data_IF_610741954578
#
_entry.id   IF_610741954578
#
_cell.length_a   1.000
_cell.length_b   1.000
_cell.length_c   1.000
_cell.angle_alpha   90.00
_cell.angle_beta   90.00
_cell.angle_gamma   90.00
#
_symmetry.space_group_name_H-M   'P 1'
#
loop_
_entity.id
_entity.type
_entity.pdbx_description
1 polymer ?
#
# COMPACT_ATOMS: atom_id res chain seq x y z
N UNK A 1 4.52 -18.57 -29.55
CA UNK A 1 4.56 -19.02 -28.32
C UNK A 1 5.15 -17.56 -27.15
N UNK A 2 4.25 -17.45 -26.66
CA UNK A 2 4.63 -16.03 -25.81
C UNK A 2 5.46 -16.20 -24.30
N UNK A 3 6.34 -15.27 -24.17
CA UNK A 3 7.40 -15.37 -23.41
C UNK A 3 6.76 -14.97 -21.75
N UNK A 4 5.61 -14.21 -22.07
CA UNK A 4 5.62 -13.71 -20.48
C UNK A 4 4.62 -14.57 -20.44
N UNK A 5 3.74 -15.45 -21.11
CA UNK A 5 2.87 -16.47 -20.68
C UNK A 5 3.23 -17.93 -20.21
N UNK A 6 4.60 -18.00 -20.53
CA UNK A 6 5.16 -18.94 -20.47
C UNK A 6 6.21 -18.79 -18.99
N UNK A 7 6.70 -17.86 -18.81
CA UNK A 7 6.92 -17.16 -17.13
C UNK A 7 5.64 -17.00 -16.44
N UNK A 8 4.53 -16.14 -16.66
CA UNK A 8 3.49 -16.63 -15.74
C UNK A 8 3.23 -17.90 -15.12
N UNK A 9 3.05 -18.85 -16.40
CA UNK A 9 2.61 -20.52 -16.16
C UNK A 9 3.40 -21.13 -15.08
N UNK A 10 5.01 -20.99 -15.34
CA UNK A 10 5.97 -21.11 -14.21
C UNK A 10 5.78 -21.00 -12.89
N UNK A 11 5.57 -19.37 -12.81
CA UNK A 11 5.64 -18.99 -11.84
C UNK A 11 4.45 -19.41 -10.80
N UNK A 12 3.39 -19.51 -11.42
CA UNK A 12 2.00 -20.30 -10.43
C UNK A 12 2.12 -21.45 -10.45
N UNK A 13 2.75 -22.50 -11.18
CA UNK A 13 3.83 -23.80 -10.54
C UNK A 13 4.38 -23.71 -9.50
N UNK A 14 5.15 -22.97 -9.44
CA UNK A 14 5.88 -22.55 -8.11
C UNK A 14 5.38 -21.96 -7.55
N UNK A 15 4.69 -21.41 -7.39
CA UNK A 15 3.59 -20.32 -6.10
C UNK A 15 2.54 -21.49 -5.18
N UNK A 16 2.39 -22.93 -6.64
CA UNK A 16 1.43 -23.81 -5.42
C UNK A 16 2.40 -24.32 -5.02
N UNK A 17 3.63 -24.91 -5.47
CA UNK A 17 4.19 -26.21 -4.56
C UNK A 17 4.80 -25.31 -3.14
N UNK A 18 4.38 -23.87 -3.31
CA UNK A 18 5.22 -23.03 -1.70
C UNK A 18 3.66 -23.16 -0.89
N UNK A 19 2.24 -22.80 -2.06
CA UNK A 19 1.18 -23.46 -1.24
C UNK A 19 0.78 -24.43 -0.40
N UNK A 20 1.18 -25.39 -1.31
CA UNK A 20 0.95 -26.26 -0.55
C UNK A 20 2.17 -26.71 0.99
N UNK A 21 3.30 -26.23 0.34
CA UNK A 21 4.12 -26.28 1.64
C UNK A 21 3.80 -25.60 2.89
N UNK A 22 3.08 -24.46 2.85
CA UNK A 22 2.99 -23.29 3.88
C UNK A 22 1.70 -23.91 4.85
N UNK A 23 0.72 -24.72 4.01
CA UNK A 23 -0.50 -24.96 4.47
C UNK A 23 -0.05 -26.60 5.43
N UNK A 24 0.74 -26.76 5.33
CA UNK A 24 1.96 -28.04 6.53
C UNK A 24 1.48 -27.24 7.99
N UNK A 25 2.10 -25.64 7.79
CA UNK A 25 1.61 -25.29 9.19
C UNK A 25 3.27 -25.36 10.01
N UNK A 26 4.04 -25.29 9.30
CA UNK A 26 5.47 -25.32 9.63
C UNK A 26 6.61 -24.14 9.76
N UNK A 27 6.20 -23.10 9.00
CA UNK A 27 6.48 -22.07 9.15
C UNK A 27 5.60 -20.73 9.36
N UNK A 28 5.60 -19.37 9.68
CA UNK A 28 4.50 -18.34 10.23
C UNK A 28 3.90 -18.08 9.89
N UNK A 29 3.41 -18.15 8.52
CA UNK A 29 2.60 -17.95 7.64
C UNK A 29 1.48 -19.17 6.94
N UNK A 30 0.42 -19.46 7.04
CA UNK A 30 -0.36 -20.84 6.08
C UNK A 30 -0.26 -20.40 4.87
N UNK A 31 0.02 -19.29 4.07
CA UNK A 31 -0.39 -19.06 2.98
C UNK A 31 1.13 -18.15 2.50
N UNK A 32 2.17 -18.31 1.21
CA UNK A 32 3.07 -17.59 0.89
C UNK A 32 3.13 -15.95 0.74
N UNK A 33 4.36 -15.68 1.87
CA UNK A 33 4.52 -14.26 2.05
C UNK A 33 4.52 -13.35 0.68
N UNK A 34 4.99 -13.67 0.02
CA UNK A 34 5.70 -12.98 -1.52
C UNK A 34 4.51 -12.78 -2.12
N UNK A 35 3.74 -11.78 -2.29
CA UNK A 35 2.20 -11.54 -3.48
C UNK A 35 3.15 -11.65 -4.34
N UNK A 36 2.21 -12.21 -5.43
CA UNK A 36 2.71 -11.96 -6.78
C UNK A 36 2.02 -10.83 -7.50
N UNK A 37 2.44 -9.87 -8.39
CA UNK A 37 1.91 -8.85 -8.83
C UNK A 37 2.55 -8.77 -10.10
N UNK A 38 2.04 -8.10 -11.03
CA UNK A 38 2.10 -8.17 -12.72
C UNK A 38 2.37 -6.89 -13.13
N UNK A 39 1.89 -5.69 -12.69
CA UNK A 39 2.77 -4.42 -12.85
C UNK A 39 2.28 -3.06 -11.31
N UNK A 40 2.74 -2.18 -11.65
CA UNK A 40 2.99 -1.43 -10.12
C UNK A 40 1.67 -0.95 -9.87
N UNK A 41 0.75 -0.93 -10.25
CA UNK A 41 -0.77 -1.06 -9.72
C UNK A 41 -0.83 -2.24 -8.69
N UNK A 42 -0.81 -3.15 -8.91
CA UNK A 42 -0.75 -4.76 -8.40
C UNK A 42 0.38 -4.84 -7.11
N UNK A 43 1.46 -4.15 -7.30
CA UNK A 43 2.23 -4.06 -6.91
C UNK A 43 2.09 -3.29 -5.19
N UNK A 44 1.20 -1.67 -5.31
CA UNK A 44 0.85 -1.07 -4.49
C UNK A 44 0.08 -1.40 -3.93
N UNK A 45 -1.22 -2.20 -4.41
CA UNK A 45 -2.28 -2.75 -3.79
C UNK A 45 -1.72 -4.02 -2.72
N UNK A 46 -0.87 -4.87 -3.29
CA UNK A 46 -0.15 -6.21 -2.73
C UNK A 46 0.67 -5.69 -1.71
N UNK A 47 1.13 -4.66 -1.37
CA UNK A 47 2.11 -4.22 -0.60
C UNK A 47 1.23 -3.14 0.46
N UNK A 48 0.62 -2.36 0.30
CA UNK A 48 0.21 -1.62 1.07
C UNK A 48 -1.52 -0.96 1.08
N UNK A 49 -1.86 -2.08 -0.30
CA UNK A 49 -3.16 -1.99 0.00
C UNK A 49 -3.51 -0.79 -0.55
N UNK A 50 -5.11 0.26 -0.52
CA UNK A 50 -6.05 -0.36 0.06
C UNK A 50 -6.69 -1.70 -1.20
N UNK A 51 -7.92 -2.16 -0.74
CA UNK A 51 -8.49 -3.30 -1.80
C UNK A 51 -9.15 -2.57 -2.88
N UNK A 52 -8.95 -2.89 -4.22
CA UNK A 52 -9.45 -1.94 -5.32
C UNK A 52 -8.33 -1.00 -5.65
N UNK A 53 -7.18 -0.66 -4.92
CA UNK A 53 -6.98 0.37 -4.95
C UNK A 53 -6.02 0.47 -7.26
N UNK A 54 -5.75 -0.95 -7.30
CA UNK A 54 -4.90 -1.19 -8.54
C UNK A 54 -5.51 -0.62 -9.89
N UNK A 55 -6.94 -0.93 -9.59
CA UNK A 55 -8.18 -0.45 -10.68
C UNK A 55 -8.28 0.69 -10.64
N UNK A 56 -8.12 1.67 -9.49
CA UNK A 56 -8.16 3.05 -9.33
C UNK A 56 -7.08 3.68 -10.10
N UNK A 57 -5.72 3.13 -9.39
CA UNK A 57 -4.48 3.65 -10.13
C UNK A 57 -4.66 3.87 -12.05
N UNK A 58 -4.55 2.05 -12.55
CA UNK A 58 -5.14 2.16 -13.61
C UNK A 58 -5.99 3.02 -14.12
N UNK A 59 -7.34 3.49 -13.23
CA UNK A 59 -8.17 4.41 -14.30
C UNK A 59 -7.58 5.72 -13.95
N UNK A 60 -7.03 6.31 -12.70
CA UNK A 60 -6.43 7.46 -13.22
C UNK A 60 -5.01 7.64 -14.55
N UNK A 61 -4.62 6.66 -14.12
CA UNK A 61 -3.34 6.59 -15.04
C UNK A 61 -3.49 6.76 -16.76
N UNK A 62 -4.63 6.45 -17.03
CA UNK A 62 -5.37 6.64 -18.53
C UNK A 62 -5.06 8.25 -18.71
N UNK A 63 -5.04 9.30 -17.89
CA UNK A 63 -5.41 10.70 -18.01
C UNK A 63 -4.78 11.49 -17.12
N UNK A 64 -3.97 11.41 -16.43
CA UNK A 64 -3.15 11.68 -14.92
C UNK A 64 -2.03 11.24 -14.95
N UNK A 65 -0.69 12.19 -14.77
CA UNK A 65 1.02 11.86 -14.37
C UNK A 65 0.39 11.18 -12.82
N UNK A 66 1.77 10.49 -12.80
CA UNK A 66 1.55 9.36 -11.77
C UNK A 66 1.49 10.01 -10.34
N UNK A 67 2.35 12.05 -10.10
CA UNK A 67 2.48 12.05 -9.32
C UNK A 67 0.53 12.79 -8.85
N UNK A 68 0.19 13.26 -10.13
CA UNK A 68 -1.55 13.47 -9.67
C UNK A 68 -1.85 12.05 -9.35
N UNK A 69 -2.07 11.18 -9.76
CA UNK A 69 -2.47 9.74 -9.42
C UNK A 69 -2.11 9.47 -7.76
N UNK A 70 -1.04 9.86 -7.51
CA UNK A 70 -0.24 9.30 -6.26
C UNK A 70 -1.41 10.37 -5.28
N UNK A 71 -1.28 11.92 -5.44
CA UNK A 71 -2.29 12.62 -4.36
C UNK A 71 -3.90 12.35 -4.69
N UNK A 72 -4.31 12.33 -5.78
CA UNK A 72 -5.60 11.61 -5.88
C UNK A 72 -5.85 11.03 -5.39
N UNK A 73 -5.29 9.49 -5.27
CA UNK A 73 -5.65 8.38 -4.63
C UNK A 73 -5.74 8.46 -3.02
N UNK A 74 -4.29 9.03 -2.76
CA UNK A 74 -4.26 9.45 -1.29
C UNK A 74 -5.33 10.70 -0.40
N UNK A 75 -6.15 11.82 -1.56
CA UNK A 75 -7.29 12.41 -1.16
C UNK A 75 -8.62 11.61 -1.16
N UNK A 76 -8.54 10.43 -2.01
CA UNK A 76 -9.48 9.80 -2.06
C UNK A 76 -9.70 8.95 -0.57
N UNK A 77 -8.61 8.44 -0.29
CA UNK A 77 -8.32 7.48 0.63
C UNK A 77 -8.83 8.25 2.41
N UNK A 78 -7.96 9.46 2.37
CA UNK A 78 -8.38 10.43 3.39
C UNK A 78 -9.33 11.20 3.81
N UNK A 79 -10.36 11.18 2.95
CA UNK A 79 -11.34 11.78 2.78
C UNK A 79 -12.71 10.98 2.98
N UNK A 80 -12.11 9.59 2.71
CA UNK A 80 -13.30 8.57 2.79
C UNK A 80 -14.41 8.59 4.35
N UNK A 81 -15.36 9.05 3.77
CA UNK A 81 -15.77 8.59 5.66
C UNK A 81 -16.62 7.37 5.54
N UNK A 82 -16.39 6.80 6.56
CA UNK A 82 -16.66 5.22 7.11
C UNK A 82 -18.41 4.74 7.20
N UNK A 83 -18.92 6.51 7.81
CA UNK A 83 -20.26 6.39 7.72
C UNK A 83 -21.15 7.62 6.97
N UNK A 84 -22.00 7.63 6.19
CA UNK A 84 -22.20 8.99 4.91
C UNK A 84 -22.66 9.73 5.77
N UNK A 85 -22.34 11.18 5.71
CA UNK A 85 -22.72 12.19 6.61
C UNK A 85 -22.29 12.27 7.87
N UNK A 86 -21.26 10.77 8.47
CA UNK A 86 -20.73 11.22 10.02
C UNK A 86 -19.25 11.73 9.75
N UNK A 87 -18.73 12.74 10.45
CA UNK A 87 -17.05 12.81 10.87
C UNK A 87 -16.73 11.87 11.29
N UNK A 88 -15.85 11.15 10.57
CA UNK A 88 -14.94 10.18 11.19
C UNK A 88 -14.06 10.58 12.54
N UNK A 89 -14.04 9.69 13.67
CA UNK A 89 -13.39 9.64 14.65
C UNK A 89 -11.97 10.12 14.65
N UNK A 90 -11.17 10.24 15.46
CA UNK A 90 -9.55 10.29 15.15
C UNK A 90 -8.69 9.33 15.06
N UNK A 91 -9.83 7.95 15.42
CA UNK A 91 -8.81 7.09 15.38
C UNK A 91 -9.11 6.64 13.75
N UNK A 92 -9.78 6.67 12.94
CA UNK A 92 -10.55 5.95 11.79
C UNK A 92 -9.50 7.03 10.61
N UNK A 93 -9.42 8.57 11.58
CA UNK A 93 -8.63 9.78 10.02
C UNK A 93 -6.98 9.46 10.35
N UNK A 94 -7.00 8.83 11.65
CA UNK A 94 -5.70 8.29 11.73
C UNK A 94 -5.14 7.03 10.55
N UNK A 95 -5.83 6.10 10.81
CA UNK A 95 -5.88 5.07 9.99
C UNK A 95 -5.91 5.67 8.44
N UNK A 96 -7.17 6.05 8.04
CA UNK A 96 -7.14 7.01 6.75
C UNK A 96 -5.70 7.71 6.47
N UNK A 97 -5.38 8.23 6.89
CA UNK A 97 -4.01 9.29 6.87
C UNK A 97 -3.23 8.23 6.87
N UNK A 98 -2.94 7.25 8.09
CA UNK A 98 -1.88 6.53 7.15
C UNK A 98 -1.98 5.36 5.95
N UNK A 99 -3.05 4.96 5.52
CA UNK A 99 -2.87 4.54 4.42
C UNK A 99 -2.89 4.84 3.24
N UNK A 100 -3.22 6.64 3.75
CA UNK A 100 -2.96 7.18 2.12
C UNK A 100 -1.97 7.75 2.21
N UNK A 101 -1.27 7.90 2.85
CA UNK A 101 0.41 7.94 2.71
C UNK A 101 1.30 7.15 2.11
N UNK A 102 0.71 5.52 2.60
CA UNK A 102 1.44 4.87 2.42
C UNK A 102 1.13 4.33 1.08
N UNK A 103 -0.17 4.83 0.12
CA UNK A 103 -0.48 4.38 -0.83
C UNK A 103 0.26 5.06 -1.81
N UNK A 104 -0.07 6.50 -1.40
CA UNK A 104 0.64 7.09 -2.28
C UNK A 104 2.09 7.35 -2.37
N UNK A 105 2.85 7.34 -1.56
CA UNK A 105 4.34 7.18 -1.38
C UNK A 105 4.56 5.83 -1.91
N UNK A 106 3.88 4.99 -2.05
CA UNK A 106 4.37 3.48 -3.22
C UNK A 106 3.63 3.84 -4.24
N UNK A 107 2.83 4.55 -4.92
CA UNK A 107 2.54 4.98 -6.31
C UNK A 107 3.79 5.61 -6.77
N UNK A 108 4.36 6.39 -6.14
CA UNK A 108 5.93 7.59 -6.27
C UNK A 108 7.15 7.09 -6.36
N UNK A 109 7.13 5.89 -5.37
CA UNK A 109 8.23 5.06 -5.57
C UNK A 109 7.72 3.73 -6.29
N UNK A 110 7.50 3.31 -6.86
CA UNK A 110 6.67 2.34 -7.70
C UNK A 110 6.51 1.18 -7.31
N UNK A 111 6.21 0.94 -5.81
CA UNK A 111 6.06 0.29 -5.15
C UNK A 111 7.75 -1.27 -4.86
N UNK A 112 8.62 -0.32 -5.13
CA UNK A 112 9.90 -0.96 -5.22
C UNK A 112 11.05 -1.26 -4.03
N UNK A 113 10.64 0.08 -3.67
CA UNK A 113 11.23 0.28 -1.74
C UNK A 113 10.48 0.45 -0.54
N UNK A 114 11.24 -0.23 0.45
CA UNK A 114 10.39 -0.59 1.56
C UNK A 114 9.83 0.47 2.34
N UNK A 115 10.06 2.05 1.59
CA UNK A 115 9.74 3.03 2.82
C UNK A 115 8.67 2.88 3.22
N UNK A 116 7.52 2.49 2.21
CA UNK A 116 5.53 2.62 2.29
C UNK A 116 5.27 0.88 3.53
N UNK A 117 6.45 0.14 4.00
CA UNK A 117 5.99 -1.08 4.14
C UNK A 117 6.70 -0.63 6.13
N UNK A 118 7.86 -0.62 5.80
CA UNK A 118 9.01 -0.57 7.10
C UNK A 118 9.85 0.49 7.52
N UNK A 119 9.26 1.33 6.54
CA UNK A 119 9.78 2.92 7.05
C UNK A 119 9.14 4.08 7.60
N UNK A 120 7.69 3.16 7.27
CA UNK A 120 6.66 4.19 8.12
C UNK A 120 6.16 3.52 9.35
N UNK A 121 6.13 3.83 11.10
CA UNK A 121 6.09 3.32 11.93
C UNK A 121 4.32 3.28 12.09
N UNK A 122 4.24 4.53 12.22
CA UNK A 122 2.63 5.24 12.43
C UNK A 122 2.33 6.55 11.78
N UNK A 123 1.09 6.86 11.75
CA UNK A 123 0.84 8.12 11.49
C UNK A 123 -0.62 8.94 12.83
N UNK A 124 -0.02 9.38 13.52
CA UNK A 124 -0.78 10.06 14.76
C UNK A 124 -1.45 11.40 14.41
N UNK A 125 -2.35 12.09 14.83
CA UNK A 125 -2.69 13.18 15.10
C UNK A 125 -2.53 13.54 16.89
N UNK A 126 -1.85 14.97 16.53
CA UNK A 126 -1.31 15.29 17.99
C UNK A 126 -1.61 16.93 17.67
N UNK A 127 -1.92 16.92 19.17
CA UNK A 127 -2.18 18.62 19.46
C UNK A 127 -0.72 19.11 19.61
N UNK A 128 -0.84 20.45 19.37
CA UNK A 128 0.00 21.92 19.24
C UNK A 128 -0.14 22.70 20.34
N UNK A 129 1.01 23.60 20.53
CA UNK A 129 0.70 24.33 22.05
C UNK A 129 -0.49 24.99 22.00
N UNK A 130 -1.22 25.87 20.62
CA UNK A 130 -1.88 26.89 20.70
C UNK A 130 -3.27 26.20 20.30
N UNK A 131 -3.81 24.73 20.58
CA UNK A 131 -4.78 24.38 20.83
C UNK A 131 -4.94 23.27 19.66
N UNK A 132 -4.29 23.76 18.49
CA UNK A 132 -4.75 23.55 16.63
C UNK A 132 -4.04 21.82 16.95
N UNK A 133 -4.19 20.81 15.49
CA UNK A 133 -4.06 19.85 15.81
C UNK A 133 -3.11 19.56 14.00
N UNK A 134 -2.17 18.82 14.48
CA UNK A 134 -1.21 18.09 13.04
C UNK A 134 -1.07 17.00 13.15
N UNK A 135 -0.92 16.10 11.98
CA UNK A 135 -0.08 14.94 11.77
C UNK A 135 1.25 14.82 12.18
N UNK A 136 1.29 13.89 12.52
CA UNK A 136 2.99 13.69 12.70
C UNK A 136 3.03 11.91 12.49
N UNK A 137 4.22 11.65 11.66
CA UNK A 137 4.64 10.44 11.03
C UNK A 137 5.97 10.15 11.32
N UNK A 138 6.04 8.75 11.83
CA UNK A 138 7.03 8.37 12.99
C UNK A 138 7.72 7.06 11.69
N UNK A 139 8.52 7.64 11.73
CA UNK A 139 9.39 6.79 11.17
C UNK A 139 10.51 5.54 11.54
N UNK A 140 10.53 4.48 10.70
CA UNK A 140 11.54 3.42 11.78
C UNK A 140 12.56 3.21 10.64
N UNK A 141 14.04 2.79 11.36
CA UNK A 141 14.99 3.00 10.62
C UNK A 141 15.32 2.05 9.37
N UNK A 142 14.33 1.02 9.07
CA UNK A 142 14.30 0.61 7.74
C UNK A 142 13.98 2.16 6.39
N UNK A 143 13.68 3.46 6.81
CA UNK A 143 13.31 4.08 5.87
C UNK A 143 14.78 4.67 5.44
N UNK A 144 15.58 3.82 6.17
CA UNK A 144 16.89 4.79 5.45
C UNK A 144 17.40 3.96 4.06
N UNK A 145 16.72 2.30 4.17
CA UNK A 145 17.58 1.37 2.47
C UNK A 145 16.17 2.19 1.96
N UNK A 146 15.19 2.79 1.72
CA UNK A 146 14.66 3.32 0.87
C UNK A 146 15.24 4.56 0.22
N UNK A 147 16.41 5.24 0.24
CA UNK A 147 16.97 6.42 -0.19
C UNK A 147 16.37 7.53 0.75
N UNK A 148 16.82 9.15 0.02
CA UNK A 148 16.34 9.72 0.41
C UNK A 148 16.32 10.70 -0.41
#
# INVERSE_FOLDING_TARGET
MDYFKMLEDKTEELYDIAREARKQGKDLELVPEIPLAKDLAERVEGLVGPEGVAKRIKKLEESMSREEVAFQIAKEIATKDDVPGQKNNYEVQEENADSAIRTALAILTEGVVAAPLEGIAKVKIKDNPDGTKCFGVYFAGPIRSAGG
#
